data_IF_524168121458
#
_entry.id   IF_524168121458
#
_cell.length_a   1.000
_cell.length_b   1.000
_cell.length_c   1.000
_cell.angle_alpha   90.00
_cell.angle_beta   90.00
_cell.angle_gamma   90.00
#
_symmetry.space_group_name_H-M   'P 1'
#
loop_
_entity.id
_entity.type
_entity.pdbx_description
1 polymer ?
#
# COMPACT_ATOMS: atom_id res chain seq x y z
N UNK A 1 -59.89 15.41 -23.20
CA UNK A 1 -59.06 14.94 -23.86
C UNK A 1 -57.77 15.69 -24.21
N UNK A 2 -56.52 15.01 -23.75
CA UNK A 2 -54.93 15.68 -23.78
C UNK A 2 -54.80 16.63 -23.23
N UNK A 3 -54.30 16.76 -21.57
CA UNK A 3 -52.71 15.83 -21.76
C UNK A 3 -51.67 16.99 -22.45
N UNK A 4 -50.89 17.61 -21.16
CA UNK A 4 -49.99 17.99 -21.29
C UNK A 4 -48.97 17.50 -20.40
N UNK A 5 -47.75 17.28 -20.56
CA UNK A 5 -46.56 16.36 -19.85
C UNK A 5 -45.81 17.11 -19.02
N UNK A 6 -45.31 16.70 -17.87
CA UNK A 6 -44.23 16.82 -17.11
C UNK A 6 -42.93 17.99 -17.50
N UNK A 7 -43.35 19.08 -16.91
CA UNK A 7 -41.46 19.70 -17.95
C UNK A 7 -40.68 20.40 -16.24
N UNK A 8 -40.78 19.69 -15.76
CA UNK A 8 -40.06 19.59 -14.38
C UNK A 8 -38.80 18.96 -13.68
N UNK A 9 -38.33 17.95 -15.01
CA UNK A 9 -37.06 16.76 -14.37
C UNK A 9 -35.73 17.21 -14.80
N UNK A 10 -35.81 18.47 -15.78
CA UNK A 10 -34.28 18.88 -16.40
C UNK A 10 -33.43 19.58 -15.91
N UNK A 11 -33.69 20.45 -15.05
CA UNK A 11 -33.19 21.65 -14.41
C UNK A 11 -32.29 21.06 -13.00
N UNK A 12 -33.08 20.15 -12.79
CA UNK A 12 -32.31 18.98 -11.67
C UNK A 12 -31.29 18.15 -12.18
N UNK A 13 -31.17 17.36 -13.06
CA UNK A 13 -30.04 16.78 -13.83
C UNK A 13 -28.98 17.36 -14.50
N UNK A 14 -28.82 18.42 -14.14
CA UNK A 14 -28.15 19.33 -15.04
C UNK A 14 -26.96 19.51 -13.93
N UNK A 15 -27.57 19.76 -12.02
CA UNK A 15 -26.95 20.33 -11.62
C UNK A 15 -25.71 19.32 -11.11
N UNK A 16 -26.49 17.76 -11.13
CA UNK A 16 -25.67 16.34 -10.68
C UNK A 16 -25.31 16.11 -11.34
N UNK A 17 -24.65 16.84 -12.50
CA UNK A 17 -23.85 16.21 -13.94
C UNK A 17 -22.94 17.23 -14.34
N UNK A 18 -22.33 17.98 -13.59
CA UNK A 18 -21.35 19.11 -13.49
C UNK A 18 -19.59 18.46 -13.63
N UNK A 19 -19.56 17.94 -14.90
CA UNK A 19 -18.28 17.27 -15.26
C UNK A 19 -17.58 18.22 -16.36
N UNK A 20 -18.02 20.02 -15.58
CA UNK A 20 -17.58 21.11 -16.24
C UNK A 20 -16.06 20.54 -16.07
N UNK A 21 -15.22 19.72 -17.30
CA UNK A 21 -13.63 19.17 -17.41
C UNK A 21 -13.21 20.80 -17.95
N UNK A 22 -12.56 21.57 -16.57
CA UNK A 22 -12.26 22.66 -16.54
C UNK A 22 -10.54 22.44 -16.59
N UNK A 23 -9.75 23.37 -17.29
CA UNK A 23 -8.49 23.42 -17.97
C UNK A 23 -7.82 22.72 -16.41
N UNK A 24 -8.21 23.00 -15.27
CA UNK A 24 -7.95 22.04 -14.26
C UNK A 24 -7.60 20.99 -13.87
N UNK A 25 -8.41 20.01 -14.74
CA UNK A 25 -8.35 18.23 -14.97
C UNK A 25 -7.42 18.30 -15.30
N UNK A 26 -6.76 18.38 -15.89
CA UNK A 26 -4.91 18.26 -17.34
C UNK A 26 -3.66 18.43 -16.43
N UNK A 27 -3.44 19.36 -14.99
CA UNK A 27 -2.50 19.15 -14.17
C UNK A 27 -3.10 18.26 -13.07
N UNK A 28 -4.03 18.02 -12.67
CA UNK A 28 -4.47 16.85 -11.57
C UNK A 28 -4.24 15.65 -12.26
N UNK A 29 -4.86 15.42 -13.71
CA UNK A 29 -4.50 14.04 -14.31
C UNK A 29 -2.51 13.97 -14.23
N UNK A 30 -2.48 15.08 -14.84
CA UNK A 30 -0.83 14.80 -14.96
C UNK A 30 0.04 14.89 -13.80
N UNK A 31 -0.18 15.11 -12.15
CA UNK A 31 -0.18 14.64 -11.18
C UNK A 31 -0.50 13.20 -10.77
N UNK A 32 -1.85 13.09 -10.98
CA UNK A 32 -2.21 12.14 -10.24
C UNK A 32 -1.59 10.41 -11.59
N UNK A 33 -0.91 11.20 -12.70
CA UNK A 33 -0.31 10.00 -13.19
C UNK A 33 1.16 9.65 -12.67
N UNK A 34 2.17 10.68 -12.23
CA UNK A 34 3.02 10.87 -11.68
C UNK A 34 2.82 10.58 -10.53
N UNK A 35 2.05 10.80 -9.53
CA UNK A 35 1.91 9.95 -8.46
C UNK A 35 1.33 7.94 -8.52
N UNK A 36 0.91 7.69 -9.66
CA UNK A 36 0.60 6.11 -10.03
C UNK A 36 2.18 5.86 -10.58
N UNK A 37 3.22 6.32 -11.07
CA UNK A 37 4.06 5.56 -11.72
C UNK A 37 4.98 5.36 -10.59
N UNK A 38 5.25 6.63 -9.48
CA UNK A 38 5.69 6.55 -8.37
C UNK A 38 5.87 5.15 -7.51
N UNK A 39 4.24 5.35 -7.23
CA UNK A 39 3.24 4.22 -6.44
C UNK A 39 3.59 2.46 -6.96
N UNK A 40 3.62 2.60 -8.62
CA UNK A 40 4.27 1.24 -9.00
C UNK A 40 5.55 0.99 -8.63
N UNK A 41 6.45 2.47 -8.78
CA UNK A 41 7.96 1.84 -8.35
C UNK A 41 8.19 1.51 -7.23
N UNK A 42 7.68 2.00 -6.04
CA UNK A 42 7.47 1.86 -4.66
C UNK A 42 6.64 0.21 -4.72
N UNK A 43 5.93 -0.26 -4.92
CA UNK A 43 5.06 -1.66 -5.25
C UNK A 43 6.52 -2.80 -5.66
N UNK A 44 6.91 -2.26 -6.60
CA UNK A 44 8.06 -2.89 -7.23
C UNK A 44 8.90 -3.05 -6.37
N UNK A 45 9.41 -1.89 -5.89
CA UNK A 45 10.93 -2.13 -4.81
C UNK A 45 10.25 -3.22 -3.55
N UNK A 46 9.20 -3.15 -3.21
CA UNK A 46 8.41 -3.77 -2.21
C UNK A 46 8.47 -5.34 -2.89
N UNK A 47 7.92 -5.69 -3.79
CA UNK A 47 8.24 -6.93 -4.10
C UNK A 47 9.64 -7.50 -3.98
N UNK A 48 10.52 -6.92 -4.51
CA UNK A 48 12.35 -6.95 -4.57
C UNK A 48 12.41 -7.30 -3.15
N UNK A 49 11.86 -6.43 -2.12
CA UNK A 49 12.65 -6.54 -0.89
C UNK A 49 11.81 -7.79 0.22
N UNK A 50 10.63 -8.29 -0.35
CA UNK A 50 10.37 -9.60 -0.31
C UNK A 50 10.77 -10.65 -0.78
N UNK A 51 11.77 -10.44 -1.75
CA UNK A 51 11.82 -11.55 -2.35
C UNK A 51 13.42 -12.07 -1.73
N UNK A 52 13.99 -10.69 -1.32
CA UNK A 52 15.20 -10.53 -0.80
C UNK A 52 15.11 -11.50 0.65
N UNK A 53 13.98 -10.66 2.02
CA UNK A 53 13.93 -11.61 2.97
C UNK A 53 14.04 -13.59 2.62
N UNK A 54 12.88 -13.83 1.95
CA UNK A 54 12.83 -15.15 0.97
C UNK A 54 13.81 -15.63 0.37
N UNK A 55 14.63 -15.20 -0.20
CA UNK A 55 15.96 -15.59 -0.37
C UNK A 55 16.94 -15.70 0.99
N UNK A 56 16.98 -14.94 1.86
CA UNK A 56 17.83 -14.85 2.62
C UNK A 56 17.50 -15.87 3.72
N UNK A 57 16.72 -15.72 3.77
CA UNK A 57 16.16 -16.73 5.05
C UNK A 57 15.78 -18.26 4.46
N UNK A 58 15.34 -18.53 3.53
CA UNK A 58 15.54 -19.91 2.95
C UNK A 58 16.02 -20.53 2.19
N UNK A 59 17.44 -19.47 1.86
CA UNK A 59 17.99 -20.38 0.51
C UNK A 59 19.51 -19.55 1.45
N UNK A 60 19.71 -18.87 2.62
CA UNK A 60 20.90 -18.08 2.52
C UNK A 60 21.81 -17.40 1.54
N UNK A 61 20.86 -16.67 0.31
CA UNK A 61 21.86 -16.17 -0.66
C UNK A 61 21.11 -14.64 -0.71
N UNK A 62 21.53 -13.49 -1.61
CA UNK A 62 21.46 -12.52 -1.73
C UNK A 62 20.91 -12.12 -2.67
N UNK A 63 19.59 -12.58 -3.65
CA UNK A 63 18.92 -12.07 -4.28
C UNK A 63 17.55 -11.79 -4.24
N UNK A 64 16.87 -11.26 -5.35
CA UNK A 64 15.67 -10.52 -5.26
C UNK A 64 14.87 -11.38 -6.29
N UNK A 65 14.77 -11.74 -6.70
CA UNK A 65 14.58 -12.91 -7.03
C UNK A 65 12.65 -13.38 -6.37
N UNK A 66 11.66 -12.95 -6.98
CA UNK A 66 10.90 -13.70 -6.13
C UNK A 66 10.15 -15.39 -6.45
N UNK A 67 10.80 -16.22 -5.13
CA UNK A 67 11.12 -17.60 -5.24
C UNK A 67 10.22 -18.15 -4.30
N UNK A 68 9.56 -19.41 -4.96
CA UNK A 68 8.91 -20.09 -3.83
C UNK A 68 9.94 -20.71 -2.83
N UNK A 69 9.30 -20.14 -1.20
CA UNK A 69 10.18 -21.03 -0.52
C UNK A 69 9.86 -22.19 -0.43
N UNK A 70 8.75 -23.33 -0.33
CA UNK A 70 8.43 -24.64 -0.96
C UNK A 70 10.00 -25.19 -0.99
N UNK A 71 11.06 -24.90 -1.90
CA UNK A 71 11.87 -25.40 -2.73
C UNK A 71 12.89 -25.03 -1.85
N UNK A 72 13.14 -25.21 -0.35
CA UNK A 72 13.63 -24.88 0.58
C UNK A 72 14.38 -26.04 1.27
N UNK A 73 15.95 -26.10 1.35
CA UNK A 73 16.11 -27.30 1.61
C UNK A 73 16.59 -27.08 3.33
N UNK A 74 15.86 -26.73 3.95
CA UNK A 74 16.07 -26.48 5.88
C UNK A 74 15.72 -27.13 7.09
N UNK A 75 14.63 -28.46 5.86
CA UNK A 75 14.16 -29.77 6.86
C UNK A 75 12.99 -28.85 7.79
N UNK A 76 13.15 -29.06 8.98
CA UNK A 76 12.16 -28.80 10.17
C UNK A 76 12.81 -27.59 10.67
N UNK A 77 13.85 -27.01 10.42
CA UNK A 77 14.03 -26.12 10.92
C UNK A 77 13.66 -24.85 10.43
N UNK A 78 12.79 -24.73 9.18
CA UNK A 78 12.19 -23.76 9.12
C UNK A 78 10.78 -23.01 9.59
N UNK A 79 10.41 -23.73 10.57
CA UNK A 79 9.56 -22.85 11.46
C UNK A 79 10.39 -21.98 11.92
N UNK A 80 11.59 -22.03 12.27
CA UNK A 80 12.42 -21.00 12.77
C UNK A 80 12.58 -19.93 11.65
N UNK A 81 12.47 -19.97 10.91
CA UNK A 81 12.28 -18.62 9.68
C UNK A 81 11.30 -17.48 10.38
N UNK A 82 9.89 -17.92 10.70
CA UNK A 82 8.57 -16.91 10.63
C UNK A 82 8.58 -16.65 12.09
N UNK A 83 9.52 -17.21 13.18
CA UNK A 83 9.73 -16.97 14.46
C UNK A 83 10.67 -16.23 14.36
N UNK A 84 11.78 -15.98 14.02
CA UNK A 84 13.00 -15.17 13.35
C UNK A 84 12.45 -13.90 13.14
N UNK A 85 11.89 -13.81 12.01
CA UNK A 85 11.23 -12.49 11.43
C UNK A 85 10.25 -12.14 12.14
N UNK A 86 9.15 -12.41 12.43
CA UNK A 86 8.31 -12.07 14.08
C UNK A 86 8.94 -11.75 15.07
N UNK A 87 10.43 -11.95 15.50
CA UNK A 87 11.25 -11.18 16.35
C UNK A 87 11.64 -10.41 16.06
N UNK A 88 12.05 -9.86 14.87
CA UNK A 88 12.60 -8.75 14.16
C UNK A 88 11.56 -7.66 13.89
N UNK A 89 10.35 -8.12 13.92
CA UNK A 89 8.90 -7.01 13.51
C UNK A 89 8.86 -6.66 15.11
N UNK A 90 8.88 -7.79 15.82
CA UNK A 90 8.56 -7.15 17.70
C UNK A 90 9.60 -6.33 18.35
N UNK A 91 11.09 -6.53 17.83
CA UNK A 91 12.08 -5.49 17.92
C UNK A 91 11.60 -4.04 17.22
N UNK A 92 11.64 -3.99 16.04
CA UNK A 92 10.81 -2.74 14.90
C UNK A 92 9.70 -2.12 15.66
N UNK A 93 8.92 -3.04 16.23
CA UNK A 93 7.85 -2.00 16.69
C UNK A 93 8.22 -1.55 18.09
N UNK A 94 8.74 -2.23 19.00
CA UNK A 94 9.16 -1.49 20.38
C UNK A 94 10.25 -0.27 20.27
N UNK A 95 11.25 -0.57 19.65
CA UNK A 95 12.50 0.18 19.18
C UNK A 95 12.07 1.69 17.76
N UNK A 96 11.40 1.27 16.98
CA UNK A 96 10.89 2.39 15.72
C UNK A 96 9.87 2.81 15.87
N UNK A 97 8.60 2.67 15.88
CA UNK A 97 6.91 3.09 15.74
C UNK A 97 6.01 1.86 16.56
N UNK A 98 5.04 2.43 17.38
CA UNK A 98 4.37 1.41 17.56
C UNK A 98 3.00 1.28 16.34
N UNK A 99 2.97 2.52 15.54
CA UNK A 99 2.11 2.99 15.02
C UNK A 99 2.54 1.57 13.24
N UNK A 100 3.75 0.90 13.48
CA UNK A 100 3.67 0.17 12.13
C UNK A 100 3.04 -1.06 12.66
N UNK A 101 2.08 -1.60 13.53
CA UNK A 101 1.39 -2.25 13.74
C UNK A 101 -0.11 -1.95 13.43
N UNK A 102 -0.24 -0.72 12.82
CA UNK A 102 -1.85 -0.94 12.65
C UNK A 102 -2.24 -1.24 11.23
N UNK A 103 -3.09 -1.04 10.78
CA UNK A 103 -4.24 -1.48 9.76
C UNK A 103 -4.51 -1.19 8.10
N UNK A 104 -3.05 -0.17 8.31
CA UNK A 104 -2.92 0.39 6.94
C UNK A 104 -4.18 1.31 6.15
N UNK A 105 -4.99 0.88 6.44
CA UNK A 105 -6.28 1.38 5.50
C UNK A 105 -7.12 2.55 6.39
N UNK A 106 -7.34 2.25 7.57
CA UNK A 106 -7.98 2.91 8.51
C UNK A 106 -7.28 4.28 8.72
N UNK A 107 -5.96 4.17 8.91
CA UNK A 107 -4.57 5.02 9.12
C UNK A 107 -4.09 6.00 7.71
N UNK A 108 -4.22 5.92 6.61
CA UNK A 108 -4.62 6.23 5.33
C UNK A 108 -5.56 7.19 5.32
N UNK A 109 -6.72 6.55 5.71
CA UNK A 109 -8.02 7.12 5.85
C UNK A 109 -8.17 8.25 7.21
N UNK A 110 -7.30 8.02 8.41
CA UNK A 110 -7.56 9.36 9.69
C UNK A 110 -6.63 10.30 9.10
N UNK A 111 -5.97 9.75 8.38
CA UNK A 111 -4.64 10.99 8.08
C UNK A 111 -5.06 11.85 6.90
N UNK A 112 -6.26 11.18 5.92
CA UNK A 112 -6.53 12.12 4.91
C UNK A 112 -7.91 13.22 6.13
N UNK A 113 -8.89 12.27 6.20
CA UNK A 113 -9.88 13.07 7.19
C UNK A 113 -9.88 14.25 8.40
N UNK A 114 -8.09 13.36 9.18
CA UNK A 114 -8.49 14.09 10.51
C UNK A 114 -6.77 14.77 10.26
N UNK A 115 -5.84 14.33 10.30
CA UNK A 115 -4.29 15.03 10.39
C UNK A 115 -4.01 15.84 9.02
N UNK A 116 -5.08 16.48 8.20
CA UNK A 116 -4.51 17.03 6.78
C UNK A 116 -3.45 16.68 5.76
N UNK A 117 -3.65 14.85 5.63
CA UNK A 117 -2.83 14.25 5.09
C UNK A 117 -1.08 14.03 5.19
N UNK A 118 -0.78 14.40 6.44
CA UNK A 118 0.26 14.37 6.98
C UNK A 118 0.82 12.81 7.23
N UNK A 119 1.89 12.43 7.01
CA UNK A 119 1.82 11.05 7.38
C UNK A 119 3.81 11.15 7.82
N UNK A 120 3.99 10.23 8.85
CA UNK A 120 5.37 10.25 9.50
C UNK A 120 6.52 9.38 8.59
N UNK A 121 7.21 10.48 8.43
CA UNK A 121 8.67 9.43 6.95
C UNK A 121 8.66 8.40 7.90
N UNK A 122 8.97 7.90 9.31
CA UNK A 122 9.61 7.05 9.74
C UNK A 122 8.32 5.66 9.50
N UNK A 123 7.15 6.50 9.30
CA UNK A 123 6.04 5.07 9.48
C UNK A 123 6.08 5.13 7.96
N UNK A 124 6.21 5.33 7.31
CA UNK A 124 6.21 5.26 5.77
C UNK A 124 7.43 4.42 5.76
N UNK A 125 8.64 4.22 6.04
CA UNK A 125 9.16 3.59 5.71
C UNK A 125 9.02 1.69 6.40
N UNK A 126 9.34 2.28 7.71
CA UNK A 126 9.05 0.84 8.50
C UNK A 126 8.04 0.18 8.50
N UNK A 127 7.15 0.58 7.95
CA UNK A 127 5.76 -0.29 7.41
C UNK A 127 6.09 -1.09 6.10
N UNK A 128 6.29 -0.79 5.40
CA UNK A 128 6.28 -1.82 4.20
C UNK A 128 7.60 -2.47 4.68
N UNK A 129 8.73 -1.79 4.95
CA UNK A 129 10.74 -3.07 5.52
C UNK A 129 9.37 -3.88 6.31
N UNK A 130 8.70 -4.10 7.48
CA UNK A 130 8.28 -4.75 8.43
C UNK A 130 7.55 -5.89 7.42
N UNK A 131 6.44 -5.53 6.43
CA UNK A 131 5.54 -5.77 5.89
C UNK A 131 6.37 -7.01 5.20
N UNK A 132 7.32 -6.41 4.71
CA UNK A 132 8.08 -7.49 3.63
C UNK A 132 9.50 -8.95 4.51
N UNK A 133 9.79 -8.17 5.66
CA UNK A 133 10.04 -9.47 6.58
C UNK A 133 9.11 -10.60 6.70
N UNK A 134 7.73 -9.78 7.60
CA UNK A 134 6.96 -10.54 7.66
C UNK A 134 5.73 -11.90 6.65
N UNK A 135 6.16 -11.21 5.46
CA UNK A 135 5.83 -11.95 4.08
C UNK A 135 7.12 -12.73 3.88
N UNK A 136 8.56 -12.14 3.59
CA UNK A 136 9.64 -12.67 3.31
C UNK A 136 10.24 -13.79 4.05
N UNK A 137 9.41 -13.99 5.45
CA UNK A 137 9.50 -15.01 6.54
C UNK A 137 8.91 -15.94 6.32
#
# INVERSE_FOLDING_TARGET
MGGHASRGSNATLDHLGDFTTTRRVLPISGLAAAIGVFAALVAAALLKLIGLFTNLFFFQRVDTALVSPAGHHLGVFVVLVPVAGALVIGVMARYGSERIRGHGIPEAIEAILINGSRVEPKVALLKPLSSAISIGS
#
